data_IF_158811597637
#
_entry.id   IF_158811597637
#
_cell.length_a   1.000
_cell.length_b   1.000
_cell.length_c   1.000
_cell.angle_alpha   90.00
_cell.angle_beta   90.00
_cell.angle_gamma   90.00
#
_symmetry.space_group_name_H-M   'P 1'
#
loop_
_entity.id
_entity.type
_entity.pdbx_description
1 polymer ?
#
# COMPACT_ATOMS: atom_id res chain seq x y z
N UNK A 1 0.31 -31.65 -14.78
CA UNK A 1 1.24 -31.35 -13.10
C UNK A 1 0.28 -30.18 -13.02
N UNK A 2 0.29 -28.54 -14.05
CA UNK A 2 -0.05 -27.33 -13.62
C UNK A 2 -1.63 -27.70 -13.70
N UNK A 3 -2.63 -28.49 -14.11
CA UNK A 3 -3.90 -28.65 -14.01
C UNK A 3 -4.05 -28.68 -12.50
N UNK A 4 -3.24 -29.82 -11.86
CA UNK A 4 -3.08 -30.59 -10.47
C UNK A 4 -3.51 -29.61 -9.56
N UNK A 5 -2.08 -28.62 -9.99
CA UNK A 5 -2.21 -27.15 -8.95
C UNK A 5 -3.20 -26.23 -9.27
N UNK A 6 -3.71 -25.49 -10.22
CA UNK A 6 -5.13 -25.03 -10.16
C UNK A 6 -5.93 -25.74 -9.75
N UNK A 7 -6.37 -27.17 -9.53
CA UNK A 7 -7.31 -27.45 -9.27
C UNK A 7 -7.48 -27.53 -7.67
N UNK A 8 -6.43 -27.57 -6.55
CA UNK A 8 -5.87 -27.72 -5.50
C UNK A 8 -5.97 -26.57 -4.76
N UNK A 9 -5.43 -25.16 -5.57
CA UNK A 9 -5.78 -23.84 -5.33
C UNK A 9 -7.08 -22.96 -5.65
N UNK A 10 -7.65 -23.48 -6.36
CA UNK A 10 -9.42 -23.70 -6.27
C UNK A 10 -10.45 -23.99 -5.56
N UNK A 11 -9.64 -24.76 -4.52
CA UNK A 11 -10.45 -25.40 -3.12
C UNK A 11 -10.00 -24.76 -2.18
N UNK A 12 -10.77 -23.42 -2.28
CA UNK A 12 -10.73 -22.57 -1.09
C UNK A 12 -11.08 -22.91 0.43
N UNK A 13 -9.69 -22.60 1.28
CA UNK A 13 -10.10 -22.73 2.48
C UNK A 13 -9.91 -23.91 3.03
N UNK A 14 -9.27 -25.05 1.87
CA UNK A 14 -8.62 -26.05 2.05
C UNK A 14 -6.72 -26.42 2.45
N UNK A 15 -6.38 -26.30 3.75
CA UNK A 15 -5.60 -26.20 4.48
C UNK A 15 -4.45 -27.31 3.82
N UNK A 16 -5.01 -28.49 2.94
CA UNK A 16 -4.46 -30.02 2.96
C UNK A 16 -4.06 -29.69 1.13
N UNK A 17 -5.26 -29.19 0.84
CA UNK A 17 -4.97 -28.61 -1.03
C UNK A 17 -3.60 -27.65 -0.71
N UNK A 18 -3.97 -26.46 -0.30
CA UNK A 18 -2.28 -25.83 -0.31
C UNK A 18 -1.27 -26.78 -0.03
N UNK A 19 -1.48 -27.79 1.10
CA UNK A 19 -0.09 -28.08 1.00
C UNK A 19 0.31 -29.02 0.09
N UNK A 20 -0.69 -29.87 -0.97
CA UNK A 20 -0.58 -30.46 -1.72
C UNK A 20 0.09 -29.71 -2.82
N UNK A 21 -0.21 -28.51 -3.18
CA UNK A 21 -0.12 -27.61 -4.43
C UNK A 21 1.36 -26.76 -3.99
N UNK A 22 1.69 -26.61 -2.47
CA UNK A 22 3.00 -26.55 -2.72
C UNK A 22 3.67 -27.27 -3.06
N UNK A 23 3.45 -28.72 -2.37
CA UNK A 23 4.93 -29.94 -2.80
C UNK A 23 5.35 -29.89 -3.99
N UNK A 24 3.57 -29.56 -5.36
CA UNK A 24 4.12 -29.98 -6.31
C UNK A 24 4.53 -29.28 -6.90
N UNK A 25 4.68 -27.57 -6.67
CA UNK A 25 5.32 -26.89 -7.14
C UNK A 25 6.75 -26.98 -6.74
N UNK A 26 7.29 -27.36 -5.18
CA UNK A 26 8.34 -26.74 -4.99
C UNK A 26 9.23 -27.97 -5.73
N UNK A 27 8.51 -29.73 -5.85
CA UNK A 27 9.28 -30.59 -6.35
C UNK A 27 9.47 -29.99 -7.95
N UNK A 28 9.04 -29.52 -8.40
CA UNK A 28 8.91 -28.89 -9.90
C UNK A 28 10.11 -27.67 -10.04
N UNK A 29 9.90 -26.80 -9.22
CA UNK A 29 11.16 -25.54 -9.47
C UNK A 29 12.87 -26.24 -9.13
N UNK A 30 12.83 -27.44 -8.33
CA UNK A 30 13.90 -28.49 -8.21
C UNK A 30 14.09 -29.16 -9.26
N UNK A 31 13.16 -29.94 -10.03
CA UNK A 31 13.46 -30.44 -11.40
C UNK A 31 13.88 -29.44 -12.48
N UNK A 32 13.68 -28.28 -12.27
CA UNK A 32 13.90 -26.80 -12.89
C UNK A 32 15.40 -26.52 -13.10
N UNK A 33 15.99 -26.34 -11.68
CA UNK A 33 17.06 -26.62 -11.55
C UNK A 33 18.24 -27.37 -11.68
N UNK A 34 17.73 -28.89 -12.46
CA UNK A 34 18.25 -30.15 -12.48
C UNK A 34 18.92 -30.04 -13.72
N UNK A 35 18.14 -30.04 -15.20
CA UNK A 35 17.47 -30.25 -16.16
C UNK A 35 17.38 -29.11 -17.06
N UNK A 36 17.84 -28.73 -18.52
CA UNK A 36 17.16 -27.28 -19.29
C UNK A 36 15.95 -28.57 -19.68
N UNK A 37 14.70 -28.40 -18.93
CA UNK A 37 13.43 -29.03 -19.32
C UNK A 37 12.56 -28.25 -19.30
N UNK A 38 11.60 -28.84 -20.74
CA UNK A 38 10.41 -27.41 -21.09
C UNK A 38 9.60 -28.23 -19.99
N UNK A 39 9.36 -28.81 -19.44
CA UNK A 39 7.78 -28.97 -18.66
C UNK A 39 8.17 -27.33 -17.08
N UNK A 40 7.93 -26.42 -17.60
CA UNK A 40 8.08 -25.04 -16.58
C UNK A 40 7.24 -24.93 -16.50
N UNK A 41 6.82 -25.08 -15.31
CA UNK A 41 5.61 -24.60 -14.15
C UNK A 41 5.11 -23.20 -14.35
N UNK A 42 4.00 -22.72 -14.78
CA UNK A 42 3.93 -21.81 -15.41
C UNK A 42 3.97 -20.46 -14.08
N UNK A 43 4.80 -19.62 -14.04
CA UNK A 43 5.44 -18.73 -12.91
C UNK A 43 3.83 -17.97 -12.20
N UNK A 44 2.25 -17.79 -12.16
CA UNK A 44 1.66 -17.71 -11.70
C UNK A 44 1.01 -18.10 -10.88
N UNK A 45 1.49 -19.80 -10.97
CA UNK A 45 1.12 -20.61 -9.58
C UNK A 45 2.16 -20.14 -8.18
N UNK A 46 3.36 -19.90 -8.32
CA UNK A 46 4.09 -19.56 -7.38
C UNK A 46 3.22 -18.41 -6.57
N UNK A 47 2.78 -17.20 -7.42
CA UNK A 47 2.03 -15.98 -6.61
C UNK A 47 0.57 -16.62 -6.58
N UNK A 48 -0.31 -17.34 -7.09
CA UNK A 48 -1.49 -18.09 -6.55
C UNK A 48 -0.88 -18.58 -5.30
N UNK A 49 -0.02 -19.86 -5.10
CA UNK A 49 -0.09 -20.55 -3.96
C UNK A 49 0.89 -19.57 -2.58
N UNK A 50 1.39 -18.76 -2.94
CA UNK A 50 1.72 -17.08 -2.15
C UNK A 50 0.44 -16.56 -1.65
N UNK A 51 -0.26 -16.33 -2.45
CA UNK A 51 -2.04 -15.56 -2.00
C UNK A 51 -2.77 -16.28 -0.56
N UNK A 52 -2.98 -17.82 -1.27
CA UNK A 52 -3.81 -18.75 -0.62
C UNK A 52 -2.96 -19.13 0.38
N UNK A 53 -1.70 -18.84 0.56
CA UNK A 53 -0.78 -19.49 2.19
C UNK A 53 -1.00 -18.28 3.14
N UNK A 54 -0.90 -17.30 2.39
CA UNK A 54 -1.24 -15.88 3.60
C UNK A 54 -2.81 -15.63 3.80
N UNK A 55 -3.58 -15.85 2.82
CA UNK A 55 -5.22 -16.14 3.36
C UNK A 55 -4.93 -17.14 4.37
N UNK A 56 -4.23 -18.23 4.48
CA UNK A 56 -4.66 -19.20 5.84
C UNK A 56 -3.76 -19.02 6.53
N UNK A 57 -3.08 -18.28 6.89
CA UNK A 57 -1.91 -17.91 7.26
C UNK A 57 -0.87 -18.85 7.82
N UNK A 58 -0.39 -19.54 6.86
CA UNK A 58 0.67 -19.91 6.28
C UNK A 58 1.68 -19.60 5.54
N UNK A 59 2.80 -18.47 6.70
CA UNK A 59 3.25 -17.67 6.31
C UNK A 59 4.91 -17.70 5.55
N UNK A 60 4.89 -18.95 5.83
CA UNK A 60 6.86 -20.13 5.66
C UNK A 60 6.42 -20.57 4.13
N UNK A 61 4.82 -20.88 3.84
CA UNK A 61 4.90 -21.04 2.47
C UNK A 61 4.53 -19.97 1.70
N UNK A 62 4.19 -19.31 1.76
CA UNK A 62 3.68 -17.93 0.74
C UNK A 62 5.35 -17.21 0.50
N UNK A 63 6.57 -17.69 1.95
CA UNK A 63 7.55 -17.01 1.41
C UNK A 63 8.33 -17.27 0.63
N UNK A 64 8.43 -18.90 0.59
CA UNK A 64 9.40 -20.15 -0.40
C UNK A 64 8.22 -19.55 -1.20
N UNK A 65 7.46 -19.82 -2.42
CA UNK A 65 6.70 -19.73 -3.05
C UNK A 65 7.10 -17.91 -3.91
N UNK A 66 7.22 -17.38 -3.05
CA UNK A 66 7.81 -16.18 -3.54
C UNK A 66 9.52 -15.70 -3.84
N UNK A 67 10.13 -16.27 -3.22
CA UNK A 67 11.43 -16.88 -3.17
C UNK A 67 11.43 -17.77 -4.76
N UNK A 68 10.59 -18.82 -4.56
CA UNK A 68 11.10 -19.33 -5.97
C UNK A 68 10.46 -18.51 -7.24
N UNK A 69 9.48 -17.83 -7.25
CA UNK A 69 8.80 -16.45 -7.69
C UNK A 69 9.98 -16.02 -8.40
N UNK A 70 10.60 -14.82 -7.39
CA UNK A 70 11.79 -13.96 -7.65
C UNK A 70 13.54 -14.80 -8.21
N UNK A 71 13.46 -15.59 -7.94
CA UNK A 71 14.57 -16.16 -8.25
C UNK A 71 14.06 -16.40 -9.97
N UNK A 72 13.12 -16.77 -10.66
CA UNK A 72 13.11 -16.85 -12.09
C UNK A 72 13.45 -15.87 -12.99
N UNK A 73 13.07 -15.77 -14.05
CA UNK A 73 12.51 -14.56 -14.64
C UNK A 73 11.21 -14.48 -15.27
N UNK A 74 10.65 -13.67 -14.17
CA UNK A 74 9.13 -13.23 -14.25
C UNK A 74 8.94 -12.55 -15.20
N UNK A 75 7.62 -12.97 -15.84
CA UNK A 75 7.24 -11.51 -17.00
C UNK A 75 6.43 -10.61 -16.00
N UNK A 76 6.90 -9.43 -16.38
CA UNK A 76 6.28 -8.07 -16.22
C UNK A 76 4.71 -8.15 -16.53
N UNK A 77 3.97 -8.74 -15.63
CA UNK A 77 2.43 -8.51 -15.93
C UNK A 77 1.32 -8.63 -14.54
N UNK A 78 0.28 -8.99 -14.35
CA UNK A 78 -0.65 -8.10 -13.24
C UNK A 78 0.15 -9.34 -11.77
N UNK A 79 0.92 -10.54 -12.15
CA UNK A 79 1.54 -11.71 -10.99
C UNK A 79 2.33 -10.43 -10.28
N UNK A 80 2.99 -9.84 -11.36
CA UNK A 80 3.74 -8.85 -10.47
C UNK A 80 3.43 -8.69 -9.44
N UNK A 81 2.32 -7.69 -9.22
CA UNK A 81 2.43 -6.46 -8.98
C UNK A 81 1.31 -7.40 -7.07
N UNK A 82 0.73 -8.70 -7.51
CA UNK A 82 0.21 -9.50 -6.60
C UNK A 82 1.37 -9.98 -5.65
N UNK A 83 2.89 -10.05 -6.44
CA UNK A 83 4.22 -11.04 -5.83
C UNK A 83 4.25 -9.88 -4.54
N UNK A 84 4.88 -8.20 -5.38
CA UNK A 84 4.73 -7.70 -4.58
C UNK A 84 3.34 -7.17 -3.27
N UNK A 85 2.46 -7.64 -3.62
CA UNK A 85 1.49 -7.97 -2.27
C UNK A 85 1.72 -8.22 -1.42
N UNK A 86 1.92 -9.39 -1.75
CA UNK A 86 2.37 -10.98 -1.22
C UNK A 86 3.28 -11.08 -0.32
N UNK A 87 4.33 -10.08 -0.49
CA UNK A 87 5.92 -9.60 -0.15
C UNK A 87 5.57 -8.46 1.27
N UNK A 88 4.53 -8.17 0.52
CA UNK A 88 4.03 -6.88 1.65
C UNK A 88 3.71 -7.25 2.75
N UNK A 89 2.67 -7.92 2.65
CA UNK A 89 2.02 -8.65 3.79
C UNK A 89 2.50 -9.34 5.06
N UNK A 90 3.70 -10.20 3.64
CA UNK A 90 4.72 -10.85 5.05
C UNK A 90 5.37 -9.87 5.67
N UNK A 91 6.06 -8.84 5.17
CA UNK A 91 6.43 -7.95 5.98
C UNK A 91 5.82 -6.85 6.44
N UNK A 92 4.23 -6.89 6.68
CA UNK A 92 3.44 -6.00 7.30
C UNK A 92 4.21 -5.69 8.87
N UNK A 93 4.06 -4.44 9.03
CA UNK A 93 4.78 -4.23 10.31
C UNK A 93 3.35 -4.24 11.09
N UNK A 94 3.57 -5.63 12.59
CA UNK A 94 2.46 -5.72 13.56
C UNK A 94 2.75 -4.64 14.74
N UNK A 95 3.65 -3.33 14.61
CA UNK A 95 3.38 -3.05 15.62
C UNK A 95 4.40 -1.44 14.91
N UNK A 96 4.71 -0.34 15.65
CA UNK A 96 5.80 0.37 15.42
C UNK A 96 6.63 0.59 15.74
N UNK A 97 6.62 0.08 17.12
CA UNK A 97 7.64 -0.40 17.93
C UNK A 97 9.35 -0.23 17.11
N UNK A 98 9.34 -1.00 15.99
CA UNK A 98 10.46 -1.45 15.51
C UNK A 98 10.39 -0.32 13.94
N UNK A 99 10.96 0.85 14.15
CA UNK A 99 11.32 1.54 13.10
C UNK A 99 12.16 1.09 11.66
N UNK A 100 13.00 0.33 12.13
CA UNK A 100 13.95 -0.42 10.99
C UNK A 100 12.65 -1.33 9.80
N UNK A 101 12.07 -1.89 10.56
CA UNK A 101 11.01 -3.10 10.44
C UNK A 101 10.11 -2.44 9.24
N UNK A 102 9.68 -1.29 9.73
CA UNK A 102 8.35 -0.03 9.86
C UNK A 102 8.85 1.20 8.24
N UNK A 103 10.19 0.90 8.29
CA UNK A 103 10.79 1.35 7.02
C UNK A 103 10.83 0.39 5.47
N UNK A 104 11.05 -1.12 6.03
CA UNK A 104 10.85 -1.54 4.69
C UNK A 104 9.91 -2.02 4.89
N UNK A 105 8.91 -2.19 5.27
CA UNK A 105 7.11 -2.30 5.02
C UNK A 105 6.71 -0.82 4.53
N UNK A 106 6.84 0.57 4.46
CA UNK A 106 6.89 1.46 4.07
C UNK A 106 7.68 1.31 1.99
N UNK A 107 9.05 0.67 1.84
CA UNK A 107 9.47 0.58 0.79
C UNK A 107 8.44 -0.40 -0.24
N UNK A 108 8.30 -1.59 0.45
CA UNK A 108 8.04 -2.08 -0.29
C UNK A 108 6.58 -1.86 -0.53
N UNK A 109 5.53 -1.12 0.12
CA UNK A 109 4.39 -0.39 -0.10
C UNK A 109 4.61 0.39 -1.71
N UNK A 110 5.27 0.67 -1.42
CA UNK A 110 6.47 1.82 -2.75
C UNK A 110 6.14 1.27 -4.15
N UNK A 111 6.65 -0.04 -4.11
CA UNK A 111 7.55 -1.24 -5.16
C UNK A 111 5.84 -1.34 -5.41
N UNK A 112 4.84 -1.95 -5.00
CA UNK A 112 3.51 -2.26 -4.71
C UNK A 112 2.98 -1.66 -6.58
N UNK A 113 2.87 -0.18 -6.10
CA UNK A 113 2.43 0.82 -7.32
C UNK A 113 3.04 0.89 -8.18
N UNK A 114 4.43 0.93 -8.60
CA UNK A 114 4.95 1.19 -9.29
C UNK A 114 5.18 0.34 -10.42
N UNK A 115 4.47 -0.78 -10.05
CA UNK A 115 3.79 -2.17 -10.76
C UNK A 115 2.40 -1.61 -11.22
N UNK A 116 1.84 -1.53 -11.20
CA UNK A 116 0.26 -1.01 -11.71
C UNK A 116 1.10 0.16 -12.48
N UNK A 117 0.27 -0.50 -14.23
CA UNK A 117 0.13 0.08 -15.29
C UNK A 117 -1.44 0.49 -15.77
N UNK A 118 -1.31 1.32 -16.33
CA UNK A 118 -3.10 1.62 -16.73
C UNK A 118 -3.54 0.50 -17.23
N UNK A 119 -2.58 -0.60 -17.61
CA UNK A 119 -3.77 -1.91 -18.11
C UNK A 119 -3.87 -3.13 -17.07
N UNK A 120 -3.92 -2.76 -16.18
CA UNK A 120 -4.08 -3.42 -14.93
C UNK A 120 -5.19 -2.49 -13.92
N UNK A 121 -5.76 -1.15 -14.25
CA UNK A 121 -6.19 -0.60 -13.70
C UNK A 121 -7.56 -1.18 -12.57
N UNK A 122 -8.03 -2.63 -12.96
CA UNK A 122 -8.66 -3.40 -12.48
C UNK A 122 -8.27 -3.55 -11.04
N UNK A 123 -6.64 -4.10 -10.76
CA UNK A 123 -6.20 -4.30 -9.65
C UNK A 123 -5.61 -3.27 -8.67
N UNK A 124 -6.23 -1.50 -8.91
CA UNK A 124 -6.02 -0.91 -8.25
C UNK A 124 -6.91 -0.35 -6.96
N UNK A 125 -8.38 -0.88 -7.01
CA UNK A 125 -9.01 -0.79 -6.28
C UNK A 125 -8.61 -1.89 -5.20
N UNK A 126 -8.33 -3.12 -5.42
CA UNK A 126 -7.87 -4.50 -5.04
C UNK A 126 -6.81 -3.93 -3.96
N UNK A 127 -5.78 -3.28 -4.90
CA UNK A 127 -4.42 -2.95 -4.42
C UNK A 127 -4.71 -2.16 -2.74
N UNK A 128 -5.54 -0.66 -3.44
CA UNK A 128 -5.70 0.01 -2.41
C UNK A 128 -6.78 -0.72 -0.95
N UNK A 129 -7.91 -1.59 -1.25
CA UNK A 129 -7.90 -2.19 0.27
C UNK A 129 -7.27 -3.47 0.79
N UNK A 130 -6.35 -3.54 -0.09
CA UNK A 130 -5.47 -4.75 0.71
C UNK A 130 -4.09 -3.76 1.67
N UNK A 131 -3.61 -2.41 0.70
CA UNK A 131 -2.96 -1.47 1.02
C UNK A 131 -3.36 -1.26 2.47
N UNK A 132 -4.89 -0.89 2.28
CA UNK A 132 -5.56 -0.12 3.58
C UNK A 132 -5.58 -1.04 4.95
N UNK A 133 -5.76 -2.39 4.56
CA UNK A 133 -5.30 -3.38 5.72
C UNK A 133 -4.29 -3.53 6.55
N UNK A 134 -3.08 -3.51 5.35
CA UNK A 134 -1.29 -3.18 5.81
C UNK A 134 -1.03 -1.95 6.61
N UNK A 135 -1.33 -0.99 5.68
CA UNK A 135 -0.77 0.55 6.51
C UNK A 135 -1.50 1.21 8.18
N UNK A 136 -2.66 0.24 8.76
CA UNK A 136 -3.37 0.24 9.87
C UNK A 136 -2.36 0.50 11.03
N UNK A 137 -1.13 -0.04 11.08
CA UNK A 137 -0.72 0.24 12.36
C UNK A 137 -0.19 1.43 12.27
N UNK A 138 0.34 2.65 11.20
CA UNK A 138 0.83 3.63 11.16
C UNK A 138 -0.07 4.91 10.89
N UNK A 139 -0.91 4.57 11.31
CA UNK A 139 -2.45 5.48 11.40
C UNK A 139 -2.62 6.01 12.44
N UNK A 140 -1.44 6.69 13.09
CA UNK A 140 -1.23 6.74 14.29
C UNK A 140 -0.21 8.35 14.22
N UNK A 141 -1.00 9.27 15.01
CA UNK A 141 -0.11 10.14 14.88
C UNK A 141 1.58 9.83 14.94
N UNK A 142 2.53 10.75 14.44
CA UNK A 142 3.62 10.48 14.15
C UNK A 142 4.56 9.72 13.60
N UNK A 143 3.50 8.97 12.65
CA UNK A 143 3.71 7.75 12.08
C UNK A 143 3.40 7.82 10.68
N UNK A 144 2.20 8.71 10.01
CA UNK A 144 1.46 9.11 8.74
C UNK A 144 2.64 9.18 8.09
N UNK A 145 3.75 10.05 8.27
CA UNK A 145 4.21 10.18 7.72
C UNK A 145 4.89 9.38 6.40
N UNK A 146 5.10 7.90 7.39
CA UNK A 146 5.47 6.73 6.26
C UNK A 146 4.64 6.78 5.03
N UNK A 147 3.50 7.28 4.91
CA UNK A 147 2.58 6.56 4.45
C UNK A 147 2.65 7.57 2.65
N UNK A 148 2.79 8.64 3.19
CA UNK A 148 2.42 9.54 2.28
C UNK A 148 3.22 9.43 0.83
N UNK A 149 4.22 8.53 0.19
CA UNK A 149 4.63 8.39 -1.01
C UNK A 149 3.70 7.49 -1.58
N UNK A 150 3.53 6.70 -0.76
CA UNK A 150 2.26 5.02 -1.26
C UNK A 150 1.45 5.29 -1.35
N UNK A 151 0.33 5.92 -0.49
CA UNK A 151 -1.29 6.51 -0.38
C UNK A 151 -1.34 7.50 -1.75
N UNK A 152 -0.30 8.49 -1.50
CA UNK A 152 -0.67 9.45 -2.82
C UNK A 152 -0.53 9.26 -4.25
N UNK A 153 0.17 7.44 -4.47
CA UNK A 153 0.28 6.88 -5.86
C UNK A 153 -1.11 6.22 -5.78
N UNK A 154 -1.54 5.46 -4.93
CA UNK A 154 -2.76 5.14 -4.67
C UNK A 154 -3.92 6.38 -4.62
N UNK A 155 -3.87 7.40 -4.64
CA UNK A 155 -5.24 8.46 -4.67
C UNK A 155 -5.19 8.90 -5.95
N UNK A 156 -4.20 9.10 -6.83
CA UNK A 156 -3.36 9.36 -8.17
C UNK A 156 -4.27 8.50 -8.99
N UNK A 157 -3.73 6.82 -9.00
CA UNK A 157 -3.78 5.97 -9.47
C UNK A 157 -5.69 5.48 -9.59
N UNK A 158 -6.58 5.56 -8.82
CA UNK A 158 -7.76 5.70 -8.18
C UNK A 158 -8.65 7.07 -9.35
N UNK A 159 -7.75 7.85 -8.95
CA UNK A 159 -8.24 9.03 -9.54
C UNK A 159 -8.62 9.59 -11.06
N UNK A 160 -7.79 8.07 -11.39
CA UNK A 160 -7.57 8.24 -12.97
C UNK A 160 -8.54 6.95 -13.64
N UNK A 161 -9.00 6.20 -12.78
CA UNK A 161 -10.23 5.32 -12.89
C UNK A 161 -11.47 5.91 -12.78
N UNK A 162 -12.54 5.77 -13.45
CA UNK A 162 -14.03 5.84 -13.53
C UNK A 162 -14.55 4.67 -12.24
N UNK A 163 -13.91 4.44 -11.28
CA UNK A 163 -13.97 3.49 -10.19
C UNK A 163 -15.43 4.18 -9.32
N UNK A 164 -16.44 3.43 -9.34
CA UNK A 164 -17.92 3.57 -8.73
C UNK A 164 -17.90 4.13 -6.68
N UNK A 165 -16.42 3.20 -6.40
CA UNK A 165 -16.27 3.22 -4.83
C UNK A 165 -16.21 4.80 -4.50
N UNK A 166 -16.91 5.77 -4.48
CA UNK A 166 -16.51 7.19 -3.83
C UNK A 166 -16.37 7.11 -2.93
N UNK A 167 -16.77 6.69 -1.69
CA UNK A 167 -17.14 6.85 -0.57
C UNK A 167 -15.40 6.34 0.11
N UNK A 168 -15.23 4.95 -0.75
CA UNK A 168 -13.38 4.50 -0.31
C UNK A 168 -12.29 5.47 -0.79
N UNK A 169 -12.66 5.50 -2.06
CA UNK A 169 -12.00 6.86 -2.39
C UNK A 169 -12.18 8.40 -1.76
N UNK A 170 -12.58 8.90 -1.28
CA UNK A 170 -12.68 9.80 -0.14
C UNK A 170 -12.06 9.79 1.21
N UNK A 171 -12.34 8.33 1.82
CA UNK A 171 -11.63 8.14 2.64
C UNK A 171 -10.14 7.75 2.67
N UNK A 172 -9.69 7.62 1.63
CA UNK A 172 -8.53 7.48 1.42
C UNK A 172 -7.72 8.97 1.29
N UNK A 173 -8.70 9.93 0.71
CA UNK A 173 -8.12 10.88 0.09
C UNK A 173 -8.21 11.69 1.87
N UNK A 174 -9.27 11.59 2.74
CA UNK A 174 -9.01 12.54 3.89
C UNK A 174 -7.72 11.83 4.76
N UNK A 175 -7.84 10.48 4.57
CA UNK A 175 -6.32 9.81 5.27
C UNK A 175 -4.83 10.47 4.79
N UNK A 176 -4.94 10.63 3.54
CA UNK A 176 -3.75 11.38 3.10
C UNK A 176 -3.53 12.81 3.28
N UNK A 177 -4.11 13.63 3.44
CA UNK A 177 -4.62 14.91 4.00
C UNK A 177 -3.87 14.98 5.67
N UNK A 178 -4.66 13.83 6.43
CA UNK A 178 -4.29 14.13 7.31
C UNK A 178 -2.83 13.72 7.61
N UNK A 179 -2.13 12.60 6.77
CA UNK A 179 -0.90 12.44 6.67
C UNK A 179 0.02 13.48 6.54
N UNK A 180 -0.48 14.36 5.65
CA UNK A 180 0.29 15.73 5.15
C UNK A 180 0.56 16.37 6.49
N UNK A 181 -0.55 16.55 7.03
CA UNK A 181 -0.82 17.56 8.24
C UNK A 181 0.37 17.03 9.50
N UNK A 182 0.36 15.68 10.10
CA UNK A 182 0.68 14.84 10.96
C UNK A 182 2.51 15.16 10.13
N UNK A 183 3.16 15.28 9.51
CA UNK A 183 4.36 15.42 8.83
C UNK A 183 4.39 16.51 8.15
N UNK A 184 3.51 18.11 9.18
CA UNK A 184 3.82 19.23 8.77
C UNK A 184 4.41 19.57 7.35
N UNK A 185 3.83 18.68 6.08
CA UNK A 185 3.59 18.96 4.62
C UNK A 185 2.84 20.12 4.39
N UNK A 186 2.91 21.36 4.93
CA UNK A 186 1.71 22.36 4.54
C UNK A 186 1.43 22.89 2.92
N UNK A 187 2.72 22.48 2.80
CA UNK A 187 2.44 23.23 0.60
C UNK A 187 1.63 22.00 0.40
N UNK A 188 1.81 20.91 0.18
CA UNK A 188 1.20 19.92 -0.25
C UNK A 188 -0.29 19.69 0.27
N UNK A 189 -0.09 19.70 1.51
CA UNK A 189 -1.92 19.79 2.26
C UNK A 189 -2.69 20.37 1.68
N UNK A 190 -2.07 21.67 1.18
CA UNK A 190 -2.65 23.36 0.77
C UNK A 190 -3.09 22.47 -0.82
N UNK A 191 -2.08 22.17 -1.57
CA UNK A 191 -2.25 21.73 -2.62
C UNK A 191 -3.31 20.61 -3.21
N UNK A 192 -3.37 19.65 -2.25
CA UNK A 192 -4.49 18.66 -2.53
C UNK A 192 -5.68 18.80 -1.42
N UNK A 193 -5.68 19.24 -0.66
CA UNK A 193 -6.95 19.78 0.05
C UNK A 193 -8.10 20.28 -0.81
N UNK A 194 -7.79 21.32 -1.76
CA UNK A 194 -8.89 21.85 -2.39
C UNK A 194 -9.45 20.75 -3.46
N UNK A 195 -8.82 19.81 -4.20
CA UNK A 195 -9.10 19.05 -4.87
C UNK A 195 -9.91 18.04 -4.16
N UNK A 196 -9.30 17.37 -2.96
CA UNK A 196 -10.35 17.09 -1.99
C UNK A 196 -11.44 17.09 -1.69
N UNK A 197 -11.83 18.08 -1.23
CA UNK A 197 -12.80 19.24 -1.09
C UNK A 197 -13.83 18.83 -2.22
N UNK A 198 -13.77 19.65 -3.39
CA UNK A 198 -14.45 19.69 -4.51
C UNK A 198 -14.72 17.96 -4.64
N UNK A 199 -14.27 17.01 -4.95
CA UNK A 199 -14.65 15.52 -5.35
C UNK A 199 -15.36 14.96 -4.00
N UNK A 200 -14.98 15.72 -2.43
CA UNK A 200 -15.91 15.02 -1.42
C UNK A 200 -17.55 15.53 -1.72
N UNK A 201 -17.27 17.11 -1.78
CA UNK A 201 -18.51 17.86 -2.04
C UNK A 201 -19.22 17.46 -2.81
N UNK A 202 -18.59 16.86 -3.80
CA UNK A 202 -19.75 16.46 -4.92
C UNK A 202 -20.27 14.96 -5.22
N UNK A 203 -19.30 14.19 -4.45
CA UNK A 203 -19.60 12.68 -4.47
C UNK A 203 -20.35 11.67 -3.16
N UNK A 204 -19.45 12.53 -1.92
CA UNK A 204 -19.79 11.82 -0.48
C UNK A 204 -20.01 13.12 0.36
N UNK A 205 -20.92 14.01 0.23
CA UNK A 205 -21.30 15.14 0.91
C UNK A 205 -21.01 14.90 2.30
N UNK A 206 -22.13 13.95 2.61
CA UNK A 206 -21.71 13.46 4.10
C UNK A 206 -20.68 13.31 5.17
N UNK A 207 -19.40 13.22 4.11
CA UNK A 207 -18.04 13.24 4.44
C UNK A 207 -17.44 14.93 4.89
N UNK A 208 -17.85 15.90 3.75
CA UNK A 208 -17.21 17.30 3.68
C UNK A 208 -17.23 18.12 4.71
N UNK A 209 -17.93 17.54 6.21
CA UNK A 209 -17.61 18.01 7.51
C UNK A 209 -16.03 17.68 8.26
N UNK A 210 -15.45 16.17 7.35
CA UNK A 210 -14.82 16.23 8.09
C UNK A 210 -13.28 16.56 7.34
N UNK A 211 -13.34 16.72 6.02
CA UNK A 211 -12.36 17.42 5.33
C UNK A 211 -12.60 18.86 5.89
N UNK A 212 -13.43 19.64 6.26
CA UNK A 212 -13.94 21.05 6.19
C UNK A 212 -12.66 21.46 7.24
N UNK A 213 -12.88 20.04 8.35
CA UNK A 213 -12.26 20.56 9.84
C UNK A 213 -10.73 20.48 9.61
N UNK A 214 -10.28 19.43 8.62
CA UNK A 214 -8.89 19.71 8.61
C UNK A 214 -8.09 20.19 7.92
N UNK A 215 -9.22 21.14 6.66
CA UNK A 215 -8.51 22.16 6.19
C UNK A 215 -8.86 23.80 6.84
N UNK A 216 -9.63 23.38 8.37
CA UNK A 216 -9.26 24.56 9.11
C UNK A 216 -8.00 24.63 10.23
N UNK A 217 -7.37 22.88 10.51
CA UNK A 217 -6.71 22.84 10.98
C UNK A 217 -5.28 23.39 10.34
N UNK A 218 -5.67 23.02 9.14
CA UNK A 218 -4.25 23.55 7.74
C UNK A 218 -4.39 25.26 8.25
N UNK A 219 -5.54 25.93 7.89
CA UNK A 219 -5.18 27.25 7.64
C UNK A 219 -4.59 27.86 9.22
N UNK A 220 -4.75 26.83 10.39
CA UNK A 220 -4.29 27.84 11.78
C UNK A 220 -2.82 26.97 11.50
N UNK A 221 -2.57 26.11 11.72
CA UNK A 221 -1.30 26.10 11.29
C UNK A 221 -0.45 26.66 10.33
N UNK A 222 -0.90 26.96 9.35
CA UNK A 222 -0.20 27.95 8.56
C UNK A 222 0.11 29.64 8.63
N UNK A 223 -1.29 30.08 9.80
CA UNK A 223 -1.16 31.17 9.93
C UNK A 223 0.05 31.63 11.44
N UNK A 224 0.00 30.03 11.98
CA UNK A 224 0.93 30.03 12.90
C UNK A 224 2.40 30.34 12.42
N UNK A 225 2.47 29.14 11.56
CA UNK A 225 4.13 29.15 11.27
C UNK A 225 4.16 30.47 10.79
N UNK A 226 3.46 31.70 10.03
CA UNK A 226 3.36 32.71 9.33
C UNK A 226 4.00 33.66 10.42
N UNK A 227 3.08 33.99 11.90
CA UNK A 227 3.25 34.72 13.17
C UNK A 227 4.76 34.38 13.54
N UNK A 228 5.12 32.87 13.61
CA UNK A 228 6.59 32.48 14.10
C UNK A 228 7.61 33.01 13.71
N UNK A 229 7.30 33.01 11.78
CA UNK A 229 8.99 33.66 10.91
C UNK A 229 8.66 34.81 11.33
N UNK A 230 7.22 36.14 11.48
CA UNK A 230 7.33 36.84 11.99
C UNK A 230 7.64 37.91 13.23
N UNK A 231 8.06 37.25 14.24
CA UNK A 231 7.93 38.08 15.29
C UNK A 231 8.20 36.69 16.45
N UNK A 232 9.96 36.63 16.46
CA UNK A 232 10.67 36.80 18.03
C UNK A 232 11.80 37.76 17.65
N UNK A 233 11.52 39.00 17.42
CA UNK A 233 12.68 40.00 17.91
C UNK A 233 12.26 40.38 18.60
N UNK A 234 12.35 39.92 19.74
CA UNK A 234 12.27 40.72 21.30
C UNK A 234 13.24 41.83 20.89
N UNK A 235 12.06 43.21 20.73
CA UNK A 235 13.14 44.39 20.98
C UNK A 235 13.60 44.65 22.80
N UNK A 236 15.09 44.91 22.60
CA UNK A 236 15.76 44.66 23.98
C UNK A 236 15.11 46.00 24.30
N UNK A 237 14.69 46.14 25.48
CA UNK A 237 14.05 47.72 25.94
C UNK A 237 15.32 48.30 27.06
N UNK A 238 17.03 48.28 26.28
CA UNK A 238 17.72 48.78 27.17
C UNK A 238 18.46 49.69 26.54
N UNK A 239 18.17 50.70 26.09
CA UNK A 239 19.16 51.88 26.34
C UNK A 239 18.17 53.29 26.20
N UNK A 240 17.79 53.81 27.16
CA UNK A 240 17.54 55.19 27.04
C UNK A 240 18.07 55.60 29.22
N UNK A 241 19.36 55.92 29.25
CA UNK A 241 19.56 56.99 29.56
C UNK A 241 21.28 57.20 29.02
#
# INVERSE_FOLDING_TARGET
MELAVREQLLAAENVQALKNAYKLIKSASERESALDSTDNISTDLYVLCAEQALQLGYLEISSDCLQMYFKGRFPVNQFLGRAYLCQGQLHAPRSTDNLVRNHEGCSILSLVLQVFTTRYFFLVYNTSVLYWQLVRPFLKPGFRYCLIPSLSQIVTALNQIEEQDNEWRAELMINLLECFLDASKLKEAKEFSSTAAVFIKENVPDKYSQIFSLMSSLLLLVLLTHHNIMGITVANPKNSV
#
